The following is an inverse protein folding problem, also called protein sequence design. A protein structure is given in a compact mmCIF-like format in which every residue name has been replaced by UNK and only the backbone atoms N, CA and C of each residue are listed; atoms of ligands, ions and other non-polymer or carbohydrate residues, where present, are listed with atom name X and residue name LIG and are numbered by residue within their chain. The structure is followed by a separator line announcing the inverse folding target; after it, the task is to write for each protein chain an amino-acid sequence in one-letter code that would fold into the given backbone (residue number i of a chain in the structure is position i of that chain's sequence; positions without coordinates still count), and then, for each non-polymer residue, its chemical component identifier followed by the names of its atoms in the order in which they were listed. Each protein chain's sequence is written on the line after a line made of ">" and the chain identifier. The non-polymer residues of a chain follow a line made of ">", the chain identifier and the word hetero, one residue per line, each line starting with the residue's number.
data_IF_756172907159
#
_entry.id   IF_756172907159
#
_cell.length_a   1.000
_cell.length_b   1.000
_cell.length_c   1.000
_cell.angle_alpha   90.00
_cell.angle_beta   90.00
_cell.angle_gamma   90.00
#
_symmetry.space_group_name_H-M   'P 1'
#
loop_
_entity.id
_entity.type
_entity.pdbx_description
1 polymer ?
#
# COMPACT_ATOMS: atom_id res chain seq x y z
N UNK A 1 15.42 -5.68 16.13
CA UNK A 1 16.19 -4.59 15.57
C UNK A 1 14.78 -3.82 15.32
N UNK A 2 14.67 -1.99 15.24
CA UNK A 2 14.14 -1.82 14.85
C UNK A 2 14.37 -1.09 13.28
N UNK A 3 12.83 -1.46 12.57
CA UNK A 3 12.68 -1.28 11.13
C UNK A 3 12.90 0.69 10.63
N UNK A 4 13.84 0.95 10.63
CA UNK A 4 14.05 2.34 10.50
C UNK A 4 14.13 2.60 9.18
N UNK A 5 13.25 4.13 9.07
CA UNK A 5 13.45 4.91 7.40
C UNK A 5 14.25 6.07 7.89
N UNK A 6 14.85 6.65 6.40
CA UNK A 6 15.32 7.59 6.19
C UNK A 6 14.24 8.57 6.11
N UNK A 7 14.83 10.01 6.12
CA UNK A 7 14.10 10.84 5.76
C UNK A 7 13.41 11.14 4.52
N UNK A 8 14.02 10.53 3.38
CA UNK A 8 12.66 10.17 2.66
C UNK A 8 11.43 9.27 2.94
N UNK A 9 11.25 8.54 3.69
CA UNK A 9 10.59 7.36 4.67
C UNK A 9 11.31 6.02 3.62
N UNK A 10 11.94 6.11 2.86
CA UNK A 10 12.79 4.45 2.55
C UNK A 10 13.36 3.83 3.48
N UNK A 11 12.93 2.82 3.64
CA UNK A 11 13.38 1.61 4.23
C UNK A 11 14.08 0.94 3.77
N UNK A 12 14.94 0.37 4.36
CA UNK A 12 15.51 -1.00 3.85
C UNK A 12 15.63 -1.57 2.61
N UNK A 13 14.32 -2.14 2.74
CA UNK A 13 13.49 -3.14 2.19
C UNK A 13 13.16 -2.40 0.40
N UNK A 14 12.96 -0.98 0.69
CA UNK A 14 12.94 -0.10 -0.43
C UNK A 14 14.17 -0.07 -1.05
N UNK A 15 15.43 -0.06 -0.74
CA UNK A 15 16.88 -0.10 -1.25
C UNK A 15 16.85 -1.79 -1.75
N UNK A 16 16.51 -3.09 -0.72
CA UNK A 16 16.67 -3.80 -1.16
C UNK A 16 16.24 -4.40 -2.80
N UNK A 17 14.63 -3.99 -2.67
CA UNK A 17 13.86 -4.15 -3.85
C UNK A 17 14.61 -3.22 -4.97
N UNK A 18 14.64 -2.34 -4.81
CA UNK A 18 14.99 -1.52 -6.00
C UNK A 18 16.53 -1.95 -6.70
N UNK A 19 17.58 -2.77 -5.84
CA UNK A 19 18.82 -3.11 -5.96
C UNK A 19 18.27 -4.77 -6.58
N UNK A 20 17.65 -5.37 -6.58
CA UNK A 20 16.91 -6.33 -7.12
C UNK A 20 18.13 -7.60 -6.44
N UNK A 21 18.04 -7.08 -4.76
CA UNK A 21 18.61 -8.18 -3.91
C UNK A 21 17.82 -8.72 -3.23
N UNK A 22 17.56 -10.02 -3.84
CA UNK A 22 16.17 -10.94 -3.25
C UNK A 22 16.96 -11.92 -1.94
N UNK A 23 18.22 -11.72 -1.67
CA UNK A 23 18.45 -12.31 -0.74
C UNK A 23 18.56 -11.43 0.54
N UNK A 24 18.47 -9.89 0.43
CA UNK A 24 18.40 -9.06 1.29
C UNK A 24 16.97 -8.49 1.78
N UNK A 25 16.11 -8.88 0.44
CA UNK A 25 14.82 -8.28 1.11
C UNK A 25 14.30 -10.35 1.64
N UNK A 26 14.70 -10.73 1.47
CA UNK A 26 14.44 -12.23 2.61
C UNK A 26 14.97 -12.36 3.60
N UNK A 27 16.27 -11.49 4.03
CA UNK A 27 16.85 -11.46 5.48
C UNK A 27 15.60 -10.45 6.00
N UNK A 28 15.38 -9.11 5.54
CA UNK A 28 14.66 -8.15 6.02
C UNK A 28 13.67 -8.72 6.49
N UNK A 29 12.85 -9.79 5.65
CA UNK A 29 11.06 -9.95 5.83
C UNK A 29 11.35 -11.22 7.12
N UNK A 30 12.60 -11.71 7.10
CA UNK A 30 12.43 -13.07 8.01
C UNK A 30 12.84 -12.22 9.27
N UNK A 31 13.75 -11.59 9.54
CA UNK A 31 14.28 -11.06 10.68
C UNK A 31 13.72 -9.96 11.45
N UNK A 32 12.83 -9.28 10.75
CA UNK A 32 12.47 -8.19 11.73
C UNK A 32 10.91 -8.23 11.84
N UNK A 33 10.36 -8.02 13.06
CA UNK A 33 8.85 -8.23 13.46
C UNK A 33 8.12 -6.78 12.88
N UNK A 34 7.11 -6.77 12.46
CA UNK A 34 6.07 -5.34 11.75
C UNK A 34 6.33 -4.87 10.60
N UNK A 35 7.70 -5.47 9.65
CA UNK A 35 7.54 -5.22 8.35
C UNK A 35 6.21 -4.80 7.90
N UNK A 36 5.96 -3.60 7.12
CA UNK A 36 4.49 -3.61 6.18
C UNK A 36 5.31 -3.35 4.65
N UNK A 37 5.64 -4.19 4.16
CA UNK A 37 6.29 -4.23 2.26
C UNK A 37 5.51 -3.31 1.69
N UNK A 38 4.00 -2.95 1.95
CA UNK A 38 3.31 -2.39 1.05
C UNK A 38 3.21 -0.98 1.60
N UNK A 39 4.09 -0.33 2.46
CA UNK A 39 4.20 0.71 3.26
C UNK A 39 4.85 2.07 2.13
N UNK A 40 4.19 3.09 2.04
CA UNK A 40 4.83 4.17 0.82
C UNK A 40 5.53 4.87 1.41
N UNK A 41 6.86 5.14 0.83
CA UNK A 41 7.60 6.25 1.20
C UNK A 41 7.21 7.78 0.88
N UNK A 42 7.56 8.70 0.68
CA UNK A 42 7.21 9.86 0.76
C UNK A 42 6.94 10.08 -0.98
N UNK A 43 7.78 9.04 -1.74
CA UNK A 43 7.59 9.36 -2.95
C UNK A 43 5.95 8.18 -3.49
N UNK A 44 5.45 8.09 -2.37
CA UNK A 44 3.98 7.53 -2.89
C UNK A 44 4.48 5.69 -3.37
N UNK A 45 6.01 5.50 -3.53
CA UNK A 45 6.59 3.83 -3.88
C UNK A 45 6.75 3.14 -2.67
N UNK A 46 6.40 2.18 -2.79
CA UNK A 46 6.69 0.61 -2.02
C UNK A 46 7.65 -0.01 -2.40
N UNK A 47 7.93 -0.68 -1.24
CA UNK A 47 9.09 -1.78 -1.70
C UNK A 47 8.74 -2.57 -2.98
N UNK A 48 7.02 -3.21 -3.34
CA UNK A 48 6.86 -4.30 -4.21
C UNK A 48 6.41 -3.28 -5.63
N UNK A 49 6.28 -1.90 -5.33
CA UNK A 49 6.16 -1.10 -6.32
C UNK A 49 7.72 -0.71 -6.86
N UNK A 50 8.74 -0.91 -6.29
CA UNK A 50 10.35 -0.22 -6.43
C UNK A 50 11.05 -1.35 -6.78
N UNK A 51 10.19 -2.88 -6.47
CA UNK A 51 10.89 -4.37 -7.39
C UNK A 51 10.37 -4.34 -8.32
N UNK A 52 8.89 -4.26 -8.45
CA UNK A 52 8.36 -4.23 -10.38
C UNK A 52 8.97 -2.63 -11.09
N UNK A 53 9.08 -2.21 -10.93
CA UNK A 53 9.96 -1.27 -11.54
C UNK A 53 11.17 -1.42 -12.04
N UNK A 54 11.72 -2.17 -11.12
CA UNK A 54 13.28 -2.79 -11.16
C UNK A 54 13.06 -4.34 -12.00
N UNK A 55 12.04 -4.41 -12.66
CA UNK A 55 11.31 -5.86 -13.41
C UNK A 55 11.95 -7.13 -12.61
N UNK A 56 12.48 -7.20 -10.97
CA UNK A 56 12.97 -8.59 -10.64
C UNK A 56 11.70 -9.15 -9.69
N UNK A 57 11.46 -10.18 -10.59
CA UNK A 57 10.19 -11.34 -10.24
C UNK A 57 10.51 -12.12 -9.00
N UNK A 58 11.65 -12.47 -8.61
CA UNK A 58 12.00 -12.94 -7.84
C UNK A 58 11.92 -12.31 -6.52
N UNK A 59 12.52 -10.80 -6.70
CA UNK A 59 11.90 -9.83 -5.29
C UNK A 59 10.64 -9.74 -5.23
N UNK A 60 10.17 -9.09 -6.05
CA UNK A 60 8.38 -9.16 -6.27
C UNK A 60 7.79 -10.69 -5.17
N UNK A 61 8.18 -12.03 -5.79
CA UNK A 61 7.50 -12.94 -4.98
C UNK A 61 7.68 -13.37 -3.79
N UNK A 62 8.93 -12.88 -3.57
CA UNK A 62 9.62 -12.85 -1.74
C UNK A 62 8.78 -11.92 -1.10
N UNK A 63 8.89 -10.37 -1.26
CA UNK A 63 7.74 -9.57 -0.98
C UNK A 63 6.07 -10.49 -0.76
N UNK A 64 5.80 -10.42 -1.89
CA UNK A 64 4.43 -11.48 -2.16
C UNK A 64 3.87 -12.27 -1.19
N UNK A 65 4.80 -13.37 -0.48
CA UNK A 65 4.69 -14.04 -0.15
C UNK A 65 4.58 -13.79 1.65
N UNK A 66 4.98 -12.15 1.63
CA UNK A 66 5.00 -11.82 3.29
C UNK A 66 3.56 -11.82 3.63
N UNK A 67 3.37 -11.59 5.08
CA UNK A 67 1.77 -11.58 5.14
C UNK A 67 1.18 -10.15 5.30
N UNK A 68 2.05 -9.08 5.11
CA UNK A 68 1.52 -7.70 4.87
C UNK A 68 1.24 -7.50 3.77
N UNK A 69 1.58 -8.28 2.33
CA UNK A 69 1.57 -8.36 1.22
C UNK A 69 -0.80 -8.91 0.81
N UNK A 70 -1.16 -8.66 1.48
CA UNK A 70 -2.38 -9.23 1.57
C UNK A 70 -3.20 -8.66 0.09
N UNK A 71 -4.09 -9.65 -0.50
CA UNK A 71 -5.02 -9.45 -1.35
C UNK A 71 -6.11 -7.34 -1.38
N UNK A 72 -6.20 -7.73 -0.13
CA UNK A 72 -6.55 -5.99 0.52
C UNK A 72 -6.10 -5.13 0.28
N UNK A 73 -4.99 -5.10 1.03
CA UNK A 73 -4.25 -4.18 0.99
C UNK A 73 -3.82 -3.64 -0.39
N UNK A 74 -3.30 -4.39 -1.40
CA UNK A 74 -2.96 -4.50 -2.86
C UNK A 74 -4.07 -3.85 -3.48
N UNK A 75 -5.76 -3.87 -3.39
CA UNK A 75 -7.00 -3.55 -3.78
C UNK A 75 -6.98 -2.32 -3.12
N UNK A 76 -6.69 -2.23 -1.57
CA UNK A 76 -6.93 -0.96 -1.59
C UNK A 76 -6.35 1.02 -1.65
N UNK A 77 -5.39 0.67 -2.49
CA UNK A 77 -4.53 1.45 -3.48
C UNK A 77 -5.61 2.27 -4.46
N UNK A 78 -6.82 2.31 -5.09
CA UNK A 78 -7.33 2.79 -6.49
C UNK A 78 -8.17 4.12 -6.12
N UNK A 79 -7.78 4.75 -5.06
CA UNK A 79 -7.88 6.20 -4.97
C UNK A 79 -6.48 7.09 -4.55
N UNK A 80 -6.22 7.53 -5.24
CA UNK A 80 -4.69 8.76 -5.27
C UNK A 80 -3.95 8.57 -5.62
N UNK A 81 -3.73 10.32 -7.23
CA UNK A 81 -2.84 9.62 -8.22
C UNK A 81 -1.35 10.21 -7.35
N UNK A 82 -0.08 10.25 -8.65
CA UNK A 82 -0.03 10.68 -9.79
C UNK A 82 0.88 10.57 -10.54
N UNK A 83 0.76 10.32 -11.73
CA UNK A 83 1.50 10.74 -13.19
C UNK A 83 2.99 11.34 -12.59
N UNK A 84 4.10 10.67 -12.99
CA UNK A 84 5.46 11.69 -13.30
C UNK A 84 6.11 10.37 -13.48
N UNK A 85 6.04 9.68 -15.22
CA UNK A 85 7.73 9.49 -15.73
C UNK A 85 8.75 10.61 -16.07
N UNK A 86 9.06 11.11 -14.55
CA UNK A 86 10.74 12.08 -15.13
C UNK A 86 11.64 11.43 -14.24
N UNK A 87 12.70 11.28 -15.42
CA UNK A 87 14.12 11.40 -15.34
C UNK A 87 14.56 11.88 -13.72
N UNK A 88 16.08 11.83 -13.60
CA UNK A 88 16.47 12.19 -12.43
C UNK A 88 16.62 14.04 -12.18
N UNK A 89 16.17 14.38 -11.02
CA UNK A 89 16.73 15.92 -10.39
C UNK A 89 16.10 15.51 -8.83
N UNK A 90 17.11 15.89 -8.06
CA UNK A 90 17.02 16.52 -6.87
C UNK A 90 15.90 17.52 -6.07
N UNK A 91 15.44 16.87 -5.14
CA UNK A 91 14.58 17.91 -4.57
C UNK A 91 13.70 17.51 -3.32
N UNK A 92 14.12 17.94 -1.84
CA UNK A 92 14.11 17.97 -0.69
C UNK A 92 12.82 19.74 -1.07
N UNK A 93 12.73 20.01 0.24
CA UNK A 93 10.95 19.02 0.46
C UNK A 93 9.90 19.75 0.83
N UNK A 94 8.21 19.36 0.91
CA UNK A 94 7.41 20.01 0.75
C UNK A 94 6.26 19.19 1.37
N UNK A 95 6.24 19.32 2.96
CA UNK A 95 4.76 19.02 3.87
C UNK A 95 3.82 19.95 3.29
N UNK A 96 2.41 19.63 2.97
CA UNK A 96 1.45 19.60 3.31
C UNK A 96 0.23 18.05 3.20
N UNK A 97 0.10 18.11 4.41
CA UNK A 97 -1.28 17.22 4.87
C UNK A 97 -2.40 17.68 4.36
N UNK A 98 -3.22 17.31 3.23
CA UNK A 98 -4.70 17.64 2.68
C UNK A 98 -5.68 16.16 3.13
N UNK A 99 -5.94 16.12 4.44
CA UNK A 99 -7.15 15.38 4.72
C UNK A 99 -8.10 15.25 4.04
N UNK A 100 -8.67 14.98 2.61
CA UNK A 100 -9.85 14.86 1.62
C UNK A 100 -10.88 13.84 2.69
N UNK A 101 -11.77 14.49 3.01
CA UNK A 101 -12.54 13.38 3.96
C UNK A 101 -13.60 12.74 3.12
N UNK A 102 -13.41 11.38 2.90
CA UNK A 102 -14.01 10.34 1.77
C UNK A 102 -15.55 10.61 2.73
N UNK A 103 -16.82 10.76 1.91
CA UNK A 103 -17.70 10.85 2.68
C UNK A 103 -18.27 9.27 2.27
N UNK A 104 -18.94 8.27 3.34
CA UNK A 104 -19.50 6.89 2.64
C UNK A 104 -21.11 6.93 2.78
N UNK A 105 -21.42 6.57 1.89
CA UNK A 105 -23.05 6.63 1.42
C UNK A 105 -23.42 5.60 1.67
N UNK A 106 -24.12 4.70 3.02
CA UNK A 106 -24.73 3.80 3.03
C UNK A 106 -25.99 3.36 2.80
N UNK A 107 -26.69 2.94 1.72
CA UNK A 107 -27.46 2.23 1.15
C UNK A 107 -28.63 0.53 1.44
N UNK A 108 -29.18 1.11 2.10
CA UNK A 108 -30.14 -0.01 2.63
C UNK A 108 -31.59 -0.67 1.96
N UNK A 109 -31.01 -1.60 1.38
CA UNK A 109 -32.29 -2.66 0.23
C UNK A 109 -33.04 -3.26 1.35
N UNK A 110 -34.27 -2.51 1.37
CA UNK A 110 -35.46 -3.55 2.63
C UNK A 110 -36.00 -4.55 1.45
N UNK A 111 -35.42 -6.04 1.72
CA UNK A 111 -36.23 -7.25 1.11
C UNK A 111 -37.69 -7.48 2.07
N UNK A 112 -38.36 -7.82 1.58
CA UNK A 112 -39.97 -7.16 1.49
C UNK A 112 -40.05 -8.55 3.16
N UNK A 113 -41.00 -7.73 4.03
CA UNK A 113 -41.35 -8.08 5.13
C UNK A 113 -41.73 -9.59 5.26
N UNK A 114 -41.45 -10.71 5.54
CA UNK A 114 -41.88 -11.73 6.50
C UNK A 114 -41.71 -12.22 7.73
N UNK A 115 -42.64 -11.87 8.79
CA UNK A 115 -42.47 -12.22 9.73
C UNK A 115 -41.58 -11.64 10.78
N UNK A 116 -41.40 -10.56 11.42
CA UNK A 116 -40.48 -9.40 11.82
C UNK A 116 -39.06 -9.62 12.61
N UNK A 117 -38.50 -10.08 11.28
CA UNK A 117 -37.23 -9.69 11.31
C UNK A 117 -36.29 -9.30 10.15
N UNK A 118 -36.28 -7.90 10.09
CA UNK A 118 -35.51 -7.29 8.70
C UNK A 118 -34.26 -7.05 8.85
N UNK A 119 -33.90 -8.77 8.39
CA UNK A 119 -32.32 -8.93 8.16
C UNK A 119 -32.34 -8.14 6.22
N UNK A 120 -31.72 -6.78 6.40
CA UNK A 120 -31.86 -6.44 4.89
C UNK A 120 -30.35 -5.91 4.71
N UNK A 121 -29.95 -6.21 3.22
CA UNK A 121 -28.50 -6.18 3.32
C UNK A 121 -27.76 -4.84 3.04
N UNK A 122 -27.30 -4.23 3.63
CA UNK A 122 -26.65 -2.76 3.69
C UNK A 122 -25.38 -3.07 2.97
N UNK A 123 -25.48 -2.02 1.86
CA UNK A 123 -24.46 -1.53 0.21
C UNK A 123 -23.29 -0.39 1.14
N UNK A 124 -22.33 -0.33 1.24
CA UNK A 124 -21.70 0.62 1.30
C UNK A 124 -20.71 1.18 0.31
N UNK A 125 -21.29 2.63 -0.11
CA UNK A 125 -20.18 3.08 -1.49
C UNK A 125 -19.39 4.29 -0.92
N UNK A 126 -18.73 4.01 -1.25
CA UNK A 126 -17.44 4.70 -1.07
C UNK A 126 -16.80 5.85 -2.52
N UNK A 127 -17.36 7.22 -2.10
CA UNK A 127 -17.18 8.31 -3.48
C UNK A 127 -15.69 8.86 -2.81
N UNK A 128 -14.69 8.98 -3.81
CA UNK A 128 -13.24 9.57 -3.83
C UNK A 128 -13.77 10.28 -4.51
N UNK A 129 -13.28 12.12 -3.81
CA UNK A 129 -13.32 12.98 -4.37
C UNK A 129 -12.11 13.33 -5.06
#
# INVERSE_FOLDING_TARGET
>A
AEFLENQSGNSPLHWAAQNKQRAVVAFLTAHFQGIDVLRRNAFGKSALSEAIAAGHTESVNEILQHPSANEEALLGGTGGGQDEAGDDEEKEPGTKNNEQASITHSFSFGSGIVDGQTSGAIVKVRELA
#
